data_IF_448621228034
#
_entry.id   IF_448621228034
#
_cell.length_a   1.000
_cell.length_b   1.000
_cell.length_c   1.000
_cell.angle_alpha   90.00
_cell.angle_beta   90.00
_cell.angle_gamma   90.00
#
_symmetry.space_group_name_H-M   'P 1'
#
loop_
_entity.id
_entity.type
_entity.pdbx_description
1 polymer ?
#
# COMPACT_ATOMS: atom_id res chain seq x y z
N UNK A 1 -4.75 39.58 37.77
CA UNK A 1 -5.30 38.01 38.12
C UNK A 1 -6.56 38.89 38.42
N UNK A 2 -8.03 37.76 37.65
CA UNK A 2 -7.81 36.72 36.53
C UNK A 2 -9.05 36.61 35.30
N UNK A 3 -8.66 35.98 34.73
CA UNK A 3 -9.88 35.83 33.39
C UNK A 3 -11.13 34.57 34.14
N UNK A 4 -12.49 35.44 33.28
CA UNK A 4 -12.81 34.28 32.38
C UNK A 4 -13.18 34.73 30.40
N UNK A 5 -13.54 33.60 29.66
CA UNK A 5 -13.32 32.36 29.37
C UNK A 5 -14.12 32.14 28.53
N UNK A 6 -13.99 31.15 27.43
CA UNK A 6 -14.86 30.89 26.50
C UNK A 6 -15.97 31.70 25.49
N UNK A 7 -15.77 31.25 24.08
CA UNK A 7 -15.14 30.12 23.05
C UNK A 7 -15.75 30.68 21.59
N UNK A 8 -15.29 29.76 20.97
CA UNK A 8 -15.51 29.31 19.72
C UNK A 8 -16.20 28.82 19.38
N UNK A 9 -17.52 28.77 18.76
CA UNK A 9 -18.51 28.07 18.73
C UNK A 9 -19.62 27.63 17.61
N UNK A 10 -18.83 27.55 16.15
CA UNK A 10 -19.58 27.64 15.02
C UNK A 10 -19.36 26.70 14.12
N UNK A 11 -17.49 26.85 13.89
CA UNK A 11 -16.98 25.66 12.85
C UNK A 11 -17.44 24.37 12.84
N UNK A 12 -17.89 23.57 14.31
CA UNK A 12 -17.88 21.98 14.01
C UNK A 12 -19.36 21.23 13.70
N UNK A 13 -20.09 21.55 13.58
CA UNK A 13 -21.73 21.09 12.98
C UNK A 13 -21.43 20.19 11.63
N UNK A 14 -20.20 20.49 10.69
CA UNK A 14 -20.14 19.51 9.33
C UNK A 14 -19.16 18.40 9.66
N UNK A 15 -18.54 17.94 10.56
CA UNK A 15 -17.64 17.47 11.11
C UNK A 15 -17.79 16.46 11.87
N UNK A 16 -19.27 16.42 12.37
CA UNK A 16 -20.05 14.56 13.39
C UNK A 16 -20.37 13.99 12.41
N UNK A 17 -20.78 13.72 11.14
CA UNK A 17 -21.74 12.88 10.29
C UNK A 17 -20.36 12.04 9.49
N UNK A 18 -19.34 12.71 9.40
CA UNK A 18 -18.08 11.26 8.93
C UNK A 18 -17.53 10.80 10.06
N UNK A 19 -17.44 11.32 11.36
CA UNK A 19 -17.15 10.79 12.96
C UNK A 19 -18.10 9.57 13.13
N UNK A 20 -18.73 9.43 12.76
CA UNK A 20 -19.55 8.32 13.21
C UNK A 20 -19.96 6.86 12.37
N UNK A 21 -19.37 7.06 11.44
CA UNK A 21 -18.76 5.06 11.10
C UNK A 21 -17.78 4.62 11.58
N UNK A 22 -16.85 5.31 12.06
CA UNK A 22 -15.58 4.92 12.43
C UNK A 22 -15.01 4.39 13.78
N UNK A 23 -16.36 4.71 14.66
CA UNK A 23 -16.45 5.16 16.18
C UNK A 23 -16.68 3.93 16.73
N UNK A 24 -17.63 2.88 15.80
CA UNK A 24 -18.09 1.34 16.61
C UNK A 24 -17.93 0.23 16.92
N UNK A 25 -15.99 0.01 16.39
CA UNK A 25 -15.10 -0.93 17.31
C UNK A 25 -14.25 -0.02 18.17
N UNK A 26 -14.47 -1.00 18.54
CA UNK A 26 -13.54 -0.20 20.26
C UNK A 26 -12.26 0.17 20.33
N UNK A 27 -11.34 0.98 20.44
CA UNK A 27 -10.02 1.26 21.62
C UNK A 27 -10.52 1.18 22.99
N UNK A 28 -10.35 0.42 24.00
CA UNK A 28 -10.85 1.13 25.20
C UNK A 28 -10.69 -0.26 26.15
N UNK A 29 -9.94 -1.09 26.88
CA UNK A 29 -9.70 -1.04 28.27
C UNK A 29 -7.81 -1.57 27.91
N UNK A 30 -6.65 -0.51 28.95
CA UNK A 30 -5.65 -0.92 29.82
C UNK A 30 -5.96 -1.86 30.88
N UNK A 31 -5.75 -3.61 30.56
CA UNK A 31 -5.30 -3.93 31.90
C UNK A 31 -3.77 -4.19 31.78
N UNK A 32 -3.72 -3.87 32.48
CA UNK A 32 -2.13 -4.07 33.54
C UNK A 32 -2.42 -4.97 34.25
N UNK A 33 -2.17 -6.46 33.79
CA UNK A 33 -1.34 -7.04 34.67
C UNK A 33 -0.89 -8.55 33.57
N UNK A 34 0.61 -9.49 34.14
CA UNK A 34 0.53 -10.51 33.80
C UNK A 34 1.89 -10.82 32.40
N UNK A 35 2.81 -9.93 32.56
CA UNK A 35 3.77 -11.13 32.04
C UNK A 35 3.99 -12.09 32.25
N UNK A 36 3.46 -13.16 31.15
CA UNK A 36 3.57 -14.18 31.04
C UNK A 36 4.56 -14.79 30.35
N UNK A 37 5.65 -14.69 30.86
CA UNK A 37 6.67 -15.31 29.39
C UNK A 37 5.68 -16.97 28.52
N UNK A 38 5.98 -16.39 27.48
CA UNK A 38 5.14 -17.41 26.64
C UNK A 38 6.72 -18.60 26.20
N UNK A 39 6.37 -19.14 26.74
CA UNK A 39 8.06 -20.38 27.34
C UNK A 39 8.26 -20.78 25.77
N UNK A 40 9.66 -21.13 25.77
CA UNK A 40 10.43 -21.79 24.95
C UNK A 40 10.01 -23.00 25.24
N UNK A 41 8.89 -23.64 24.66
CA UNK A 41 8.62 -25.63 25.25
C UNK A 41 8.00 -25.86 23.50
N UNK A 42 8.80 -26.35 22.74
CA UNK A 42 8.00 -27.39 21.88
C UNK A 42 9.14 -27.73 21.06
N UNK A 43 10.87 -28.03 21.53
CA UNK A 43 11.34 -29.05 20.49
C UNK A 43 11.21 -30.03 21.42
N UNK A 44 11.34 -31.56 20.69
CA UNK A 44 11.84 -32.91 21.25
C UNK A 44 12.66 -32.93 22.23
N UNK A 45 12.19 -33.66 23.36
CA UNK A 45 13.87 -33.43 23.95
C UNK A 45 14.02 -35.20 23.87
N UNK A 46 15.47 -35.32 23.31
CA UNK A 46 16.10 -36.80 23.13
C UNK A 46 17.76 -36.03 22.54
N UNK A 47 18.44 -36.72 23.55
CA UNK A 47 20.02 -37.03 22.98
C UNK A 47 20.81 -35.51 23.55
N UNK A 48 21.26 -35.87 24.53
CA UNK A 48 22.79 -35.56 25.34
C UNK A 48 23.79 -37.06 24.04
N UNK A 49 25.05 -36.10 23.57
CA UNK A 49 25.69 -37.27 23.88
C UNK A 49 26.87 -37.09 24.96
N UNK A 50 27.11 -38.43 25.57
CA UNK A 50 28.13 -38.66 26.45
C UNK A 50 29.17 -38.19 25.03
N UNK A 51 31.01 -38.54 25.94
CA UNK A 51 31.84 -38.28 25.17
C UNK A 51 32.63 -39.51 24.59
N UNK A 52 32.78 -39.43 23.42
CA UNK A 52 33.31 -40.17 22.42
C UNK A 52 33.27 -40.18 20.62
N UNK A 53 34.60 -39.96 20.55
CA UNK A 53 35.25 -40.11 18.92
C UNK A 53 34.26 -39.83 17.93
N UNK A 54 33.77 -38.41 17.66
CA UNK A 54 32.69 -38.09 16.42
C UNK A 54 32.83 -37.72 14.91
N UNK A 55 34.65 -37.48 14.59
CA UNK A 55 35.20 -36.45 13.92
C UNK A 55 35.00 -36.98 12.18
N UNK A 56 35.07 -38.68 12.41
CA UNK A 56 35.54 -39.29 11.65
C UNK A 56 34.52 -40.16 10.57
N UNK A 57 33.04 -40.29 11.42
CA UNK A 57 31.49 -40.46 10.36
C UNK A 57 30.95 -39.55 10.06
N UNK A 58 31.01 -37.98 10.99
CA UNK A 58 30.06 -37.18 10.28
C UNK A 58 30.31 -36.65 9.08
N UNK A 59 31.49 -36.86 8.23
CA UNK A 59 31.60 -36.30 6.89
C UNK A 59 31.44 -37.17 5.73
N UNK A 60 30.39 -38.57 6.29
CA UNK A 60 29.90 -39.24 5.49
C UNK A 60 28.63 -39.35 5.40
N UNK A 61 28.04 -39.00 6.60
CA UNK A 61 26.44 -38.77 6.74
C UNK A 61 26.39 -37.51 5.81
N UNK A 62 26.83 -36.26 5.91
CA UNK A 62 26.64 -34.83 5.38
C UNK A 62 26.60 -35.00 3.99
N UNK A 63 27.01 -35.49 3.44
CA UNK A 63 27.07 -35.77 1.90
C UNK A 63 25.77 -36.72 1.51
N UNK A 64 25.73 -37.86 1.96
CA UNK A 64 24.42 -38.49 1.66
C UNK A 64 22.94 -37.96 2.04
N UNK A 65 23.04 -36.97 3.31
CA UNK A 65 22.26 -36.34 3.94
C UNK A 65 21.39 -34.91 3.11
N UNK A 66 22.60 -34.07 2.90
CA UNK A 66 22.46 -32.70 2.33
C UNK A 66 20.94 -32.64 0.85
N UNK A 67 20.97 -33.50 0.36
CA UNK A 67 20.07 -33.32 -0.46
C UNK A 67 18.59 -33.48 -0.44
N UNK A 68 18.51 -33.81 0.82
CA UNK A 68 16.80 -34.01 1.78
C UNK A 68 16.24 -32.85 2.21
N UNK A 69 17.08 -31.61 3.00
CA UNK A 69 17.17 -30.55 2.83
C UNK A 69 16.70 -29.18 2.36
N UNK A 70 16.41 -29.70 1.04
CA UNK A 70 16.50 -28.61 0.07
C UNK A 70 14.28 -28.21 0.42
N UNK A 71 13.87 -27.37 0.46
CA UNK A 71 12.83 -26.86 0.69
C UNK A 71 11.99 -26.89 1.41
N UNK A 72 12.28 -26.58 2.65
CA UNK A 72 11.02 -26.40 3.68
C UNK A 72 10.68 -24.98 3.70
N UNK A 73 10.26 -24.48 2.75
CA UNK A 73 9.47 -22.80 3.68
C UNK A 73 8.61 -23.37 3.38
N UNK A 74 7.64 -23.28 4.44
CA UNK A 74 6.48 -23.74 5.34
C UNK A 74 5.01 -23.27 3.95
N UNK A 75 4.88 -24.15 3.11
CA UNK A 75 3.85 -23.86 2.66
C UNK A 75 2.50 -24.19 3.03
N UNK A 76 2.63 -23.96 4.23
CA UNK A 76 1.47 -25.15 4.90
C UNK A 76 1.13 -23.53 6.32
N UNK A 77 1.45 -22.33 5.94
CA UNK A 77 1.30 -21.51 7.00
C UNK A 77 -0.41 -21.09 5.88
N UNK A 78 -1.57 -22.15 6.71
CA UNK A 78 -2.40 -21.93 6.41
C UNK A 78 -3.25 -20.97 7.22
N UNK A 79 -2.94 -19.53 6.12
CA UNK A 79 -3.78 -18.27 6.71
C UNK A 79 -5.42 -18.32 6.87
N UNK A 80 -5.64 -17.86 8.12
CA UNK A 80 -7.34 -17.95 8.28
C UNK A 80 -7.55 -16.28 7.21
N UNK A 81 -8.54 -16.70 6.65
CA UNK A 81 -9.22 -15.28 5.77
C UNK A 81 -9.25 -14.44 6.45
N UNK A 82 -10.01 -13.96 7.58
CA UNK A 82 -9.73 -13.31 8.90
C UNK A 82 -8.92 -13.00 9.27
N UNK A 83 -7.55 -14.01 9.34
CA UNK A 83 -6.98 -13.21 9.90
C UNK A 83 -6.04 -11.99 8.93
N UNK A 84 -6.11 -12.85 7.53
CA UNK A 84 -5.56 -11.86 6.03
C UNK A 84 -6.24 -10.48 6.34
N UNK A 85 -7.46 -10.78 6.49
CA UNK A 85 -8.30 -9.22 6.13
C UNK A 85 -7.87 -8.04 6.96
N UNK A 86 -7.57 -8.30 8.41
CA UNK A 86 -6.92 -7.40 9.46
C UNK A 86 -5.44 -7.06 9.61
N UNK A 87 -4.46 -8.48 8.68
CA UNK A 87 -2.96 -8.55 8.90
C UNK A 87 -2.74 -7.56 7.91
N UNK A 88 -2.08 -6.24 8.52
CA UNK A 88 -1.04 -5.56 7.87
C UNK A 88 0.25 -5.82 7.76
N UNK A 89 0.51 -6.05 7.16
CA UNK A 89 2.25 -6.30 6.61
C UNK A 89 2.88 -5.16 7.44
N UNK A 90 4.31 -5.50 7.70
CA UNK A 90 5.16 -4.94 8.55
C UNK A 90 5.70 -3.64 7.15
N UNK A 91 6.22 -2.27 7.19
CA UNK A 91 6.61 -1.80 6.22
C UNK A 91 7.76 -2.71 5.22
N UNK A 92 8.72 -2.80 5.90
CA UNK A 92 9.61 -3.71 5.56
C UNK A 92 9.38 -4.83 4.44
N UNK A 93 8.23 -5.83 4.91
CA UNK A 93 8.03 -6.72 3.66
C UNK A 93 7.37 -5.97 2.53
N UNK A 94 6.17 -4.68 2.40
CA UNK A 94 6.40 -3.95 0.97
C UNK A 94 7.68 -3.60 0.70
N UNK A 95 8.33 -3.31 1.06
CA UNK A 95 9.85 -2.97 0.45
C UNK A 95 11.17 -4.45 -0.14
N UNK A 96 10.40 -5.18 0.95
CA UNK A 96 11.02 -6.77 -0.08
C UNK A 96 10.57 -6.83 -0.91
N UNK A 97 9.22 -6.91 -0.98
CA UNK A 97 8.02 -7.51 -2.18
C UNK A 97 8.57 -6.09 -3.58
N UNK A 98 8.87 -5.05 -3.01
CA UNK A 98 9.20 -4.07 -4.26
C UNK A 98 10.36 -4.11 -4.59
N UNK A 99 10.95 -5.25 -3.84
CA UNK A 99 12.56 -5.49 -4.78
C UNK A 99 12.78 -6.66 -4.96
N UNK A 100 11.47 -7.47 -4.75
CA UNK A 100 11.37 -8.95 -5.88
C UNK A 100 11.53 -8.63 -6.93
N UNK A 101 12.36 -10.60 -7.61
CA UNK A 101 12.66 -10.41 -9.01
C UNK A 101 11.53 -11.29 -9.69
N UNK A 102 9.85 -11.46 -8.55
CA UNK A 102 8.99 -12.01 -9.59
C UNK A 102 8.04 -10.68 -9.57
N UNK A 103 7.57 -10.70 -11.22
CA UNK A 103 6.92 -9.38 -11.82
C UNK A 103 5.27 -8.79 -10.54
N UNK A 104 4.72 -10.15 -10.14
CA UNK A 104 3.55 -10.23 -9.35
C UNK A 104 4.26 -9.54 -7.88
N UNK A 105 4.53 -10.10 -7.10
CA UNK A 105 4.88 -9.59 -6.42
C UNK A 105 6.16 -8.57 -6.15
N UNK A 106 6.72 -8.18 -6.63
CA UNK A 106 6.88 -6.32 -7.31
C UNK A 106 5.91 -5.46 -7.16
N UNK A 107 4.90 -6.03 -8.26
CA UNK A 107 3.82 -5.22 -8.41
C UNK A 107 3.05 -4.70 -6.76
N UNK A 108 3.12 -6.33 -6.35
CA UNK A 108 2.15 -5.99 -5.19
C UNK A 108 3.02 -5.34 -4.02
N UNK A 109 4.23 -5.47 -3.89
CA UNK A 109 5.35 -4.71 -2.82
C UNK A 109 5.50 -3.03 -3.03
N UNK A 110 5.44 -2.65 -4.38
CA UNK A 110 5.52 -1.16 -4.71
C UNK A 110 4.37 -0.61 -4.34
N UNK A 111 3.24 -1.29 -5.12
CA UNK A 111 1.85 -0.81 -4.94
C UNK A 111 1.28 -0.46 -3.15
N UNK A 112 1.37 -1.56 -2.68
CA UNK A 112 1.09 -1.50 -0.94
C UNK A 112 2.52 -0.88 -0.85
N UNK A 113 3.05 -0.53 -0.44
CA UNK A 113 4.51 0.35 -0.36
C UNK A 113 3.97 1.82 -0.46
N UNK A 114 3.61 2.30 -1.55
CA UNK A 114 3.14 3.37 -1.98
C UNK A 114 2.19 3.91 -1.23
N UNK A 115 0.87 2.65 -0.65
CA UNK A 115 -0.54 3.37 -0.15
C UNK A 115 0.21 3.46 0.79
N UNK A 116 0.59 2.85 2.08
CA UNK A 116 1.02 2.46 3.03
C UNK A 116 2.02 3.59 3.83
N UNK A 117 2.99 4.67 2.52
CA UNK A 117 3.57 5.97 2.66
C UNK A 117 2.86 7.16 1.85
N UNK A 118 2.05 6.77 1.50
CA UNK A 118 1.49 8.68 0.83
C UNK A 118 1.07 9.38 1.65
N UNK A 119 0.26 9.45 2.94
CA UNK A 119 -0.14 10.23 3.06
C UNK A 119 1.64 11.00 4.46
N UNK A 120 2.42 10.43 4.38
CA UNK A 120 3.84 10.73 4.99
C UNK A 120 4.58 11.23 4.06
N UNK A 121 4.51 11.42 2.66
CA UNK A 121 5.34 11.32 1.59
C UNK A 121 4.95 10.71 0.10
N UNK A 122 3.81 11.68 -0.27
CA UNK A 122 3.67 11.31 -1.32
C UNK A 122 4.34 11.70 -2.71
N UNK A 123 5.41 11.99 -2.72
CA UNK A 123 6.40 11.88 -3.80
C UNK A 123 7.21 10.69 -3.80
N UNK A 124 7.32 10.05 -2.82
CA UNK A 124 8.45 8.67 -2.29
C UNK A 124 6.69 7.72 -3.28
N UNK A 125 6.06 7.93 -2.15
CA UNK A 125 4.43 6.76 -3.30
C UNK A 125 4.43 7.35 -4.45
N UNK A 126 4.45 8.06 -5.34
CA UNK A 126 4.18 8.76 -6.77
C UNK A 126 5.29 7.54 -7.11
N UNK A 127 6.93 8.05 -7.00
CA UNK A 127 7.38 6.97 -7.20
C UNK A 127 7.43 5.46 -7.12
N UNK A 128 6.82 4.49 -6.64
CA UNK A 128 6.64 3.33 -6.58
C UNK A 128 5.33 3.10 -7.13
N UNK A 129 4.41 4.22 -6.95
CA UNK A 129 3.06 4.00 -7.71
C UNK A 129 3.65 3.94 -9.42
N UNK A 130 4.61 4.56 -9.66
CA UNK A 130 5.26 4.98 -11.31
C UNK A 130 5.89 3.06 -11.24
N UNK A 131 6.68 3.14 -10.61
CA UNK A 131 7.25 1.49 -10.73
C UNK A 131 5.87 0.14 -11.01
N UNK A 132 4.94 0.67 -10.20
CA UNK A 132 3.92 -0.48 -10.01
C UNK A 132 3.36 -0.36 -11.36
N UNK A 133 3.32 0.79 -12.15
CA UNK A 133 2.41 1.23 -13.12
C UNK A 133 3.59 1.19 -14.37
N UNK A 134 4.95 0.71 -13.93
CA UNK A 134 5.09 0.57 -15.26
C UNK A 134 5.22 -1.32 -15.73
N UNK A 135 5.43 -1.70 -14.28
CA UNK A 135 5.07 -3.14 -14.35
C UNK A 135 3.56 -4.04 -14.46
N UNK A 136 3.01 -2.96 -15.18
CA UNK A 136 1.48 -3.19 -15.80
C UNK A 136 0.58 -3.43 -14.22
N UNK A 137 0.41 -2.71 -13.65
CA UNK A 137 -0.42 -2.65 -12.42
C UNK A 137 -1.35 -1.58 -12.81
N UNK A 138 -2.66 -1.73 -13.16
CA UNK A 138 -3.72 -0.61 -14.12
C UNK A 138 -3.91 0.40 -12.48
N UNK A 139 -4.34 -0.25 -11.20
CA UNK A 139 -4.08 0.71 -9.73
C UNK A 139 -3.40 1.69 -9.89
N UNK A 140 -2.05 1.20 -9.79
CA UNK A 140 -0.62 1.69 -9.74
C UNK A 140 -0.61 2.89 -10.88
N UNK A 141 -1.15 3.04 -12.16
CA UNK A 141 -1.06 3.77 -13.00
C UNK A 141 -2.74 4.87 -12.98
N UNK A 142 -3.16 4.66 -12.24
CA UNK A 142 -4.29 5.23 -11.42
C UNK A 142 -4.20 6.35 -10.11
N UNK A 143 -3.23 4.90 -9.64
CA UNK A 143 -2.67 5.83 -8.55
C UNK A 143 -1.92 7.25 -9.14
N UNK A 144 -0.76 7.05 -9.31
CA UNK A 144 0.20 8.23 -10.55
C UNK A 144 -0.70 9.10 -10.58
N UNK A 145 -1.43 8.96 -11.42
CA UNK A 145 -2.75 9.86 -12.28
C UNK A 145 -3.58 10.74 -11.49
N UNK A 146 -3.80 9.94 -9.86
CA UNK A 146 -4.89 10.80 -8.96
C UNK A 146 -4.26 11.38 -8.33
N UNK A 147 -2.68 11.43 -8.02
CA UNK A 147 -1.69 12.18 -7.25
C UNK A 147 -1.42 13.40 -7.95
N UNK A 148 -1.26 13.24 -9.27
CA UNK A 148 -1.01 13.82 -10.20
C UNK A 148 -1.91 14.91 -10.41
N UNK A 149 -3.20 14.35 -10.85
CA UNK A 149 -4.56 15.35 -11.30
C UNK A 149 -4.99 16.46 -9.89
N UNK A 150 -5.13 15.54 -8.68
CA UNK A 150 -5.39 16.32 -7.62
C UNK A 150 -4.30 17.51 -6.61
N UNK A 151 -3.04 16.92 -7.10
CA UNK A 151 -2.20 17.55 -6.48
C UNK A 151 -1.73 17.56 -4.91
N UNK A 152 -1.33 16.34 -4.46
CA UNK A 152 -2.02 16.09 -3.05
C UNK A 152 -0.88 15.62 -2.28
N UNK A 153 -0.59 15.79 -1.08
CA UNK A 153 0.21 14.82 -0.06
C UNK A 153 2.16 15.43 -0.77
N UNK A 154 1.76 16.56 -1.14
CA UNK A 154 3.41 17.27 -1.37
C UNK A 154 3.72 16.85 -3.12
N UNK A 155 2.27 16.20 -3.94
CA UNK A 155 2.94 16.19 -4.86
C UNK A 155 2.21 17.56 -5.87
N UNK A 156 2.83 18.08 -7.01
CA UNK A 156 1.91 19.46 -7.16
C UNK A 156 1.26 18.93 -8.71
N UNK A 157 0.21 19.34 -8.59
CA UNK A 157 -0.62 19.32 -9.62
C UNK A 157 -0.24 19.44 -11.15
N UNK A 158 -0.62 18.11 -11.81
CA UNK A 158 -0.21 18.61 -12.88
C UNK A 158 -0.78 17.01 -13.87
N UNK A 159 -2.05 17.80 -14.27
CA UNK A 159 -2.38 16.88 -15.48
C UNK A 159 -2.46 16.61 -16.64
N UNK A 160 -1.26 17.37 -17.31
CA UNK A 160 -0.92 16.90 -18.41
C UNK A 160 -0.23 15.77 -18.36
N UNK A 161 0.64 15.36 -17.44
CA UNK A 161 1.53 14.34 -16.74
C UNK A 161 1.13 13.27 -16.34
N UNK A 162 -0.23 13.50 -15.90
CA UNK A 162 -1.04 12.89 -15.17
C UNK A 162 -1.96 11.66 -16.37
N UNK A 163 -2.32 12.53 -17.09
CA UNK A 163 -3.41 11.68 -18.44
C UNK A 163 -2.55 10.77 -19.26
N UNK A 164 -1.55 10.86 -19.75
CA UNK A 164 -1.19 9.29 -20.01
C UNK A 164 -0.88 8.12 -19.11
N UNK A 165 -0.43 8.72 -17.77
CA UNK A 165 -0.66 7.30 -17.02
C UNK A 165 -2.41 6.92 -16.85
N UNK A 166 -3.29 7.49 -16.92
CA UNK A 166 -4.63 7.49 -16.36
C UNK A 166 -4.99 6.81 -17.93
N UNK A 167 -4.89 7.24 -19.27
CA UNK A 167 -5.13 6.61 -20.29
C UNK A 167 -3.85 4.92 -20.17
N UNK A 168 -3.06 4.81 -19.68
CA UNK A 168 -2.69 3.56 -19.78
C UNK A 168 -3.21 2.78 -18.95
N UNK A 169 -3.81 3.13 -17.59
CA UNK A 169 -4.78 2.73 -16.41
C UNK A 169 -6.12 1.98 -16.80
N UNK A 170 -6.51 3.03 -17.71
CA UNK A 170 -7.89 2.96 -18.32
C UNK A 170 -7.17 1.59 -19.70
N UNK A 171 -6.87 1.37 -20.17
CA UNK A 171 -5.88 0.85 -21.22
C UNK A 171 -6.38 -1.09 -20.43
N UNK A 172 -5.34 -0.81 -19.50
CA UNK A 172 -5.44 -1.95 -18.38
C UNK A 172 -6.62 -2.62 -17.68
N UNK A 173 -7.56 -1.54 -17.92
CA UNK A 173 -9.20 -2.26 -17.49
C UNK A 173 -9.38 -1.33 -15.86
N UNK A 174 -8.22 -0.23 -15.53
CA UNK A 174 -9.02 0.28 -14.09
C UNK A 174 -10.12 1.45 -14.94
N UNK A 175 -11.64 1.43 -14.63
CA UNK A 175 -12.21 2.46 -14.94
C UNK A 175 -12.36 3.64 -14.10
N UNK A 176 -11.38 3.81 -13.16
CA UNK A 176 -11.82 4.87 -12.72
C UNK A 176 -10.66 6.00 -13.34
N UNK A 177 -9.71 4.83 -13.91
CA UNK A 177 -8.94 5.73 -14.66
C UNK A 177 -8.98 6.33 -16.03
N UNK A 178 -10.00 5.70 -16.65
CA UNK A 178 -10.67 5.90 -17.60
C UNK A 178 -11.50 7.22 -17.70
N UNK A 179 -12.05 6.78 -16.30
CA UNK A 179 -13.38 8.64 -15.82
C UNK A 179 -12.32 9.57 -15.83
N UNK A 180 -10.98 9.56 -15.18
CA UNK A 180 -10.21 10.55 -15.15
C UNK A 180 -10.03 11.44 -16.14
N UNK A 181 -9.23 10.00 -17.21
CA UNK A 181 -9.21 10.71 -18.35
C UNK A 181 -9.77 11.22 -19.37
N UNK A 182 -11.01 10.81 -19.12
CA UNK A 182 -12.03 11.63 -19.71
C UNK A 182 -12.96 12.55 -19.52
N UNK A 183 -12.51 13.04 -18.06
CA UNK A 183 -12.79 14.62 -17.07
C UNK A 183 -11.85 15.26 -17.65
N UNK A 184 -10.72 14.93 -17.78
CA UNK A 184 -9.23 15.77 -18.65
C UNK A 184 -9.67 16.04 -19.88
N UNK A 185 -9.91 15.45 -20.84
CA UNK A 185 -10.35 15.28 -22.33
C UNK A 185 -11.67 16.38 -22.36
N UNK A 186 -12.91 16.44 -21.53
CA UNK A 186 -13.98 17.25 -21.70
C UNK A 186 -13.50 18.31 -21.14
N UNK A 187 -13.07 18.71 -20.08
CA UNK A 187 -11.97 20.35 -19.62
C UNK A 187 -11.58 20.70 -21.03
N UNK A 188 -10.62 20.31 -21.78
CA UNK A 188 -9.83 20.27 -22.96
C UNK A 188 -10.75 20.88 -23.89
N UNK A 189 -11.71 20.11 -24.26
CA UNK A 189 -12.59 20.30 -25.53
C UNK A 189 -13.40 21.30 -25.24
N UNK A 190 -13.96 21.68 -24.04
CA UNK A 190 -14.69 22.86 -23.17
C UNK A 190 -13.64 24.03 -24.11
N UNK A 191 -12.54 24.19 -23.08
CA UNK A 191 -11.62 25.08 -23.35
C UNK A 191 -11.11 25.52 -24.82
N UNK A 192 -11.24 25.01 -25.46
CA UNK A 192 -10.71 24.75 -27.23
C UNK A 192 -11.92 25.27 -27.61
N UNK A 193 -13.40 24.69 -27.17
CA UNK A 193 -14.86 25.48 -28.12
C UNK A 193 -14.70 26.85 -27.79
N UNK A 194 -14.74 27.30 -26.17
CA UNK A 194 -14.39 28.61 -25.66
C UNK A 194 -13.50 29.64 -26.14
N UNK A 195 -12.46 29.10 -26.35
CA UNK A 195 -11.51 30.02 -27.28
C UNK A 195 -11.85 29.96 -28.80
N UNK A 196 -12.72 29.24 -29.22
CA UNK A 196 -13.17 29.37 -30.88
C UNK A 196 -14.04 30.57 -30.56
N UNK A 197 -15.11 30.60 -29.75
CA UNK A 197 -15.93 31.33 -29.95
C UNK A 197 -15.83 32.77 -29.16
N UNK A 198 -14.29 32.72 -28.98
CA UNK A 198 -13.96 34.46 -28.73
C UNK A 198 -12.94 34.85 -29.64
N UNK A 199 -12.87 34.00 -30.97
CA UNK A 199 -12.46 34.50 -32.14
C UNK A 199 -13.13 34.78 -33.21
N UNK A 200 -14.34 33.96 -33.46
CA UNK A 200 -15.43 34.29 -34.13
C UNK A 200 -16.92 34.05 -33.43
N UNK A 201 -16.99 35.98 -32.45
CA UNK A 201 -18.32 35.97 -32.21
C UNK A 201 -19.67 35.81 -32.83
N UNK A 202 -19.59 35.69 -34.05
CA UNK A 202 -20.83 35.98 -34.89
C UNK A 202 -21.41 34.53 -35.39
N UNK A 203 -21.46 33.62 -34.46
CA UNK A 203 -21.79 32.10 -34.57
C UNK A 203 -23.59 32.47 -33.72
N UNK A 204 -24.43 31.89 -34.16
CA UNK A 204 -25.56 31.86 -33.67
C UNK A 204 -26.00 30.94 -32.68
N UNK A 205 -26.92 31.04 -31.45
CA UNK A 205 -26.41 29.96 -30.31
C UNK A 205 -27.79 28.94 -30.74
#
# INVERSE_FOLDING_TARGET
MPLPSFSQGEKMKKREKFLHFQRKEGVGKREKTKERVFKKENFPPGFLPEKGNFFSTFLLFASLTLPLLGNQIDKNVQWNHYQLSHYRPPLEDYRRGCLSSDPQQQIWGCYNWGLAIMEKNGQKALHLFQKACQLGSAEGCYSVGLLLFDGTRGVKKDWKRALPYLEKGCKLGEGLSCRLAGKIHLHRAKRSFQRAHQLEPSLPQ
#
